data_IF_624397070126
#
_entry.id   IF_624397070126
#
_cell.length_a   1.000
_cell.length_b   1.000
_cell.length_c   1.000
_cell.angle_alpha   90.00
_cell.angle_beta   90.00
_cell.angle_gamma   90.00
#
_symmetry.space_group_name_H-M   'P 1'
#
loop_
_entity.id
_entity.type
_entity.pdbx_description
1 polymer ?
#
# COMPACT_ATOMS: atom_id res chain seq x y z
N UNK A 1 24.69 2.26 -0.59
CA UNK A 1 24.85 3.61 -0.15
C UNK A 1 24.38 4.55 -1.76
N UNK A 2 23.01 5.20 -0.76
CA UNK A 2 22.31 6.15 -2.47
C UNK A 2 22.86 7.78 -1.67
N UNK A 3 23.27 8.52 -1.84
CA UNK A 3 23.42 9.64 -1.85
C UNK A 3 22.76 10.85 -2.98
N UNK A 4 21.67 11.47 -2.52
CA UNK A 4 21.34 12.85 -3.06
C UNK A 4 20.45 13.65 -2.52
N UNK A 5 21.66 14.80 -2.26
CA UNK A 5 21.32 15.55 -1.37
C UNK A 5 20.02 16.59 -2.46
N UNK A 6 18.63 16.95 -1.78
CA UNK A 6 17.84 17.76 -2.43
C UNK A 6 18.34 19.47 -2.32
N UNK A 7 18.90 19.70 -2.86
CA UNK A 7 19.07 21.51 -1.85
C UNK A 7 17.41 22.37 -1.87
N UNK A 8 17.23 22.91 -0.47
CA UNK A 8 16.17 24.14 -0.19
C UNK A 8 15.86 24.94 -0.96
N UNK A 9 15.73 25.24 -2.37
CA UNK A 9 15.70 26.07 -3.07
C UNK A 9 14.47 26.08 -4.25
N UNK A 10 14.12 26.80 -3.74
CA UNK A 10 12.59 26.51 -4.55
C UNK A 10 11.21 27.51 -4.36
N UNK A 11 10.92 28.69 -3.46
CA UNK A 11 10.07 29.33 -4.02
C UNK A 11 8.91 29.01 -3.55
N UNK A 12 8.38 29.67 -2.43
CA UNK A 12 7.49 29.72 -1.78
C UNK A 12 6.27 30.39 -2.68
N UNK A 13 5.97 30.27 -3.68
CA UNK A 13 4.94 31.03 -4.33
C UNK A 13 3.56 31.49 -3.61
N UNK A 14 3.35 32.35 -3.53
CA UNK A 14 2.03 32.78 -3.17
C UNK A 14 1.02 32.42 -3.43
N UNK A 15 0.27 32.23 -2.29
CA UNK A 15 -1.57 31.48 -2.59
C UNK A 15 -2.38 32.97 -3.27
N UNK A 16 -2.04 33.26 -4.65
CA UNK A 16 -3.23 33.90 -4.83
C UNK A 16 -4.56 33.38 -5.21
N UNK A 17 -4.79 33.83 -3.65
CA UNK A 17 -6.52 33.54 -3.70
C UNK A 17 -7.53 34.54 -4.67
N UNK A 18 -7.62 34.09 -6.25
CA UNK A 18 -8.55 34.42 -6.78
C UNK A 18 -9.33 33.70 -7.10
N UNK A 19 -10.65 33.57 -7.17
CA UNK A 19 -11.76 33.07 -7.92
C UNK A 19 -12.05 32.32 -6.28
N UNK A 20 -12.60 33.11 -5.15
CA UNK A 20 -13.62 32.14 -4.37
C UNK A 20 -15.10 32.28 -4.66
N UNK A 21 -15.66 32.64 -5.58
CA UNK A 21 -17.22 33.08 -5.87
C UNK A 21 -17.65 31.73 -7.08
N UNK A 22 -17.01 31.40 -8.23
CA UNK A 22 -17.25 30.78 -8.86
C UNK A 22 -17.05 29.20 -8.73
N UNK A 23 -15.63 29.01 -8.19
CA UNK A 23 -14.83 27.91 -7.36
C UNK A 23 -15.40 27.12 -6.71
N UNK A 24 -16.52 27.62 -6.33
CA UNK A 24 -17.28 26.90 -4.71
C UNK A 24 -18.29 26.21 -5.32
N UNK A 25 -18.97 26.24 -6.35
CA UNK A 25 -20.43 25.43 -7.08
C UNK A 25 -19.59 24.04 -7.64
N UNK A 26 -18.21 23.89 -8.32
CA UNK A 26 -18.09 23.13 -8.31
C UNK A 26 -17.15 22.13 -7.10
N UNK A 27 -16.71 23.03 -6.66
CA UNK A 27 -16.15 22.18 -5.18
C UNK A 27 -17.43 21.41 -3.75
N UNK A 28 -18.48 22.25 -4.12
CA UNK A 28 -19.82 21.63 -3.81
C UNK A 28 -19.93 20.32 -4.06
N UNK A 29 -20.21 20.60 -5.64
CA UNK A 29 -21.09 19.42 -6.23
C UNK A 29 -19.73 18.06 -6.30
N UNK A 30 -18.40 18.53 -6.35
CA UNK A 30 -17.56 17.42 -6.16
C UNK A 30 -17.22 16.69 -4.98
N UNK A 31 -17.29 17.65 -3.48
CA UNK A 31 -17.73 17.49 -2.37
C UNK A 31 -19.05 15.87 -2.25
N UNK A 32 -19.87 16.55 -2.64
CA UNK A 32 -21.41 15.54 -3.07
C UNK A 32 -20.99 14.40 -3.57
N UNK A 33 -19.80 14.14 -4.51
CA UNK A 33 -19.77 12.93 -5.27
C UNK A 33 -18.49 12.05 -4.71
N UNK A 34 -18.34 12.95 -3.94
CA UNK A 34 -17.10 12.27 -3.45
C UNK A 34 -17.45 11.26 -2.35
N UNK A 35 -18.40 12.47 -1.62
CA UNK A 35 -19.41 11.65 -0.34
C UNK A 35 -20.11 10.23 -1.04
N UNK A 36 -20.80 10.12 -1.91
CA UNK A 36 -21.75 9.28 -3.17
C UNK A 36 -20.61 8.42 -3.56
N UNK A 37 -19.41 8.28 -3.33
CA UNK A 37 -18.39 7.83 -4.33
C UNK A 37 -17.86 6.69 -3.12
N UNK A 38 -18.10 7.03 -1.47
CA UNK A 38 -17.45 6.66 -0.34
C UNK A 38 -15.94 7.05 -0.11
N UNK A 39 -15.76 8.40 -0.67
CA UNK A 39 -14.63 9.52 -0.37
C UNK A 39 -13.45 8.11 -0.93
N UNK A 40 -13.67 7.64 -2.13
CA UNK A 40 -12.72 7.74 -3.01
C UNK A 40 -11.32 9.10 -3.61
N UNK A 41 -10.75 8.66 -3.87
CA UNK A 41 -8.86 9.51 -3.96
C UNK A 41 -9.65 9.82 -5.10
N UNK A 42 -8.77 11.53 -5.76
CA UNK A 42 -8.88 11.79 -6.98
C UNK A 42 -9.03 11.22 -8.35
N UNK A 43 -8.08 10.61 -7.96
CA UNK A 43 -7.50 9.80 -9.35
C UNK A 43 -9.02 8.81 -9.72
N UNK A 44 -9.23 8.14 -9.07
CA UNK A 44 -10.80 6.68 -9.14
C UNK A 44 -12.09 7.57 -9.24
N UNK A 45 -11.76 8.82 -8.47
CA UNK A 45 -13.35 9.99 -8.64
C UNK A 45 -13.44 10.22 -10.01
N UNK A 46 -12.16 10.56 -10.44
CA UNK A 46 -11.81 11.08 -11.89
C UNK A 46 -12.31 10.16 -12.95
N UNK A 47 -12.00 9.13 -12.48
CA UNK A 47 -12.56 7.66 -13.67
C UNK A 47 -14.07 7.11 -13.26
N UNK A 48 -14.51 7.82 -12.01
CA UNK A 48 -15.87 7.33 -11.93
C UNK A 48 -16.84 8.45 -12.36
N UNK A 49 -16.46 9.89 -12.48
CA UNK A 49 -17.16 11.27 -12.79
C UNK A 49 -18.23 11.19 -13.68
N UNK A 50 -18.17 10.54 -14.91
CA UNK A 50 -18.95 10.64 -16.01
C UNK A 50 -20.43 9.50 -15.45
N UNK A 51 -20.05 8.82 -15.39
CA UNK A 51 -20.75 7.39 -14.39
C UNK A 51 -21.79 8.24 -13.77
N UNK A 52 -21.31 8.64 -12.45
CA UNK A 52 -21.93 9.52 -11.51
C UNK A 52 -22.82 10.59 -11.52
N UNK A 53 -22.24 12.08 -12.32
CA UNK A 53 -23.16 12.87 -12.79
C UNK A 53 -24.11 12.30 -13.75
N UNK A 54 -24.32 11.10 -14.56
CA UNK A 54 -24.95 11.19 -15.93
C UNK A 54 -26.36 10.19 -14.66
N UNK A 55 -25.49 9.32 -13.57
CA UNK A 55 -26.43 8.47 -12.45
C UNK A 55 -27.31 9.34 -11.66
N UNK A 56 -26.86 10.67 -11.15
CA UNK A 56 -27.39 11.65 -10.38
C UNK A 56 -28.06 12.13 -10.72
N UNK A 57 -28.22 13.07 -12.34
CA UNK A 57 -28.64 13.64 -13.00
C UNK A 57 -30.07 12.75 -13.33
N UNK A 58 -30.13 11.38 -14.11
CA UNK A 58 -31.36 10.83 -13.87
C UNK A 58 -31.68 10.23 -13.24
N UNK A 59 -31.55 10.56 -12.21
CA UNK A 59 -32.28 10.11 -10.55
C UNK A 59 -32.97 11.51 -10.06
N UNK A 60 -32.42 12.36 -10.82
CA UNK A 60 -33.23 14.04 -10.60
C UNK A 60 -32.12 14.41 -9.12
N UNK A 61 -31.52 13.99 -8.81
CA UNK A 61 -30.47 13.88 -7.24
C UNK A 61 -29.98 15.30 -7.56
N UNK A 62 -29.49 15.41 -8.59
CA UNK A 62 -28.65 16.76 -8.88
C UNK A 62 -28.97 17.41 -10.35
N UNK A 63 -29.11 18.76 -10.49
CA UNK A 63 -29.31 20.09 -11.58
C UNK A 63 -27.89 20.31 -11.92
N UNK A 64 -27.28 19.75 -12.80
CA UNK A 64 -25.94 20.39 -12.79
C UNK A 64 -25.87 21.14 -14.11
N UNK A 65 -25.22 22.40 -14.30
CA UNK A 65 -25.39 23.72 -15.25
C UNK A 65 -24.21 23.18 -16.36
N UNK A 66 -24.69 22.93 -17.34
CA UNK A 66 -23.56 22.54 -18.64
C UNK A 66 -21.96 22.78 -18.29
N UNK A 67 -21.89 24.15 -17.95
CA UNK A 67 -20.21 24.78 -17.30
C UNK A 67 -19.77 24.01 -16.64
N UNK A 68 -20.36 24.10 -15.29
CA UNK A 68 -19.97 23.40 -14.23
C UNK A 68 -19.75 21.34 -14.41
N UNK A 69 -20.61 20.85 -15.26
CA UNK A 69 -20.16 19.64 -15.93
C UNK A 69 -19.59 19.31 -16.53
N UNK A 70 -18.82 20.27 -17.75
CA UNK A 70 -17.82 20.53 -17.98
C UNK A 70 -16.37 20.92 -18.08
N UNK A 71 -16.43 21.54 -17.02
CA UNK A 71 -15.47 21.66 -16.08
C UNK A 71 -14.68 21.06 -15.00
N UNK A 72 -15.69 20.05 -14.56
CA UNK A 72 -15.87 18.82 -13.55
C UNK A 72 -14.73 17.37 -14.35
N UNK A 73 -15.54 17.55 -15.67
CA UNK A 73 -14.89 16.23 -16.60
C UNK A 73 -13.58 16.78 -17.18
N UNK A 74 -13.29 18.28 -17.01
CA UNK A 74 -11.82 18.29 -17.69
C UNK A 74 -10.71 18.86 -16.80
N UNK A 75 -11.40 18.45 -15.19
CA UNK A 75 -10.52 18.64 -14.69
C UNK A 75 -9.20 17.40 -14.30
N UNK A 76 -8.00 17.43 -13.75
CA UNK A 76 -7.30 16.78 -13.51
C UNK A 76 -7.40 16.08 -12.42
N UNK A 77 -6.99 15.25 -11.67
CA UNK A 77 -7.16 14.10 -10.38
C UNK A 77 -6.58 15.15 -9.55
N UNK A 78 -5.31 15.77 -9.67
CA UNK A 78 -4.59 16.79 -9.13
C UNK A 78 -5.61 17.72 -8.66
N UNK A 79 -6.40 18.29 -9.09
CA UNK A 79 -7.01 19.79 -9.29
C UNK A 79 -7.99 19.00 -8.04
N UNK A 80 -8.70 18.13 -8.43
CA UNK A 80 -10.04 17.08 -7.61
C UNK A 80 -9.44 17.16 -5.86
N UNK A 81 -7.95 16.74 -6.23
CA UNK A 81 -7.67 16.45 -4.79
C UNK A 81 -7.37 17.46 -3.97
N UNK A 82 -6.79 18.47 -4.79
CA UNK A 82 -6.68 19.87 -3.97
C UNK A 82 -8.11 20.80 -3.95
N UNK A 83 -8.83 20.31 -4.57
CA UNK A 83 -10.21 21.35 -4.11
C UNK A 83 -10.90 20.44 -3.09
N UNK A 84 -11.24 19.35 -2.99
CA UNK A 84 -11.67 18.40 -1.41
C UNK A 84 -10.90 18.54 -0.55
N UNK A 85 -9.58 19.48 -0.54
CA UNK A 85 -8.72 19.04 0.56
C UNK A 85 -8.85 20.01 1.67
N UNK A 86 -9.96 21.16 1.01
CA UNK A 86 -10.44 22.03 2.27
C UNK A 86 -11.64 21.71 2.62
N UNK A 87 -12.23 20.61 2.47
CA UNK A 87 -13.59 19.91 3.18
C UNK A 87 -12.95 19.47 4.80
N UNK A 88 -13.39 19.57 5.82
CA UNK A 88 -13.19 19.63 6.94
C UNK A 88 -13.19 17.72 6.79
N UNK A 89 -12.25 17.16 7.24
CA UNK A 89 -12.22 15.22 7.32
C UNK A 89 -13.15 15.26 8.72
N UNK A 90 -14.36 15.67 8.74
CA UNK A 90 -15.42 15.36 9.58
C UNK A 90 -15.90 13.66 9.75
N UNK A 91 -15.48 13.14 9.16
CA UNK A 91 -15.48 11.75 8.97
C UNK A 91 -14.41 11.31 9.30
N UNK A 92 -14.49 11.27 10.71
CA UNK A 92 -13.65 10.37 11.82
C UNK A 92 -14.00 8.88 11.35
N UNK A 93 -13.77 8.02 10.19
CA UNK A 93 -13.87 7.12 10.35
C UNK A 93 -12.63 7.16 10.99
N UNK A 94 -12.47 6.90 12.24
CA UNK A 94 -11.49 6.38 13.55
C UNK A 94 -10.88 5.08 12.78
N UNK A 95 -10.01 5.22 12.49
CA UNK A 95 -8.97 4.14 11.56
C UNK A 95 -9.06 3.28 12.42
N UNK A 96 -10.12 2.11 11.71
CA UNK A 96 -10.68 1.12 12.50
C UNK A 96 -9.29 0.26 12.30
N UNK A 97 -8.67 0.41 13.31
CA UNK A 97 -7.37 -0.44 13.78
C UNK A 97 -7.83 -1.72 13.38
N UNK A 98 -7.19 -2.29 12.27
CA UNK A 98 -8.34 -3.42 11.55
C UNK A 98 -8.20 -4.58 12.74
N UNK A 99 -8.89 -5.27 12.58
CA UNK A 99 -8.73 -6.39 13.58
C UNK A 99 -7.62 -7.33 13.42
N UNK A 100 -6.83 -7.11 12.07
CA UNK A 100 -6.15 -7.74 11.80
C UNK A 100 -4.41 -7.25 12.24
N UNK A 101 -4.67 -6.30 13.45
CA UNK A 101 -3.77 -5.75 13.88
C UNK A 101 -3.18 -6.31 15.37
N UNK A 102 -4.31 -6.93 15.97
CA UNK A 102 -4.69 -7.60 16.66
C UNK A 102 -3.91 -8.83 17.11
N UNK A 103 -4.51 -9.49 16.06
CA UNK A 103 -3.84 -10.93 15.62
C UNK A 103 -2.40 -10.81 15.00
N UNK A 104 -1.31 -10.50 15.68
CA UNK A 104 0.10 -11.02 15.06
C UNK A 104 0.16 -12.17 15.39
N UNK A 105 -0.06 -12.94 14.53
CA UNK A 105 0.41 -14.31 14.14
C UNK A 105 1.87 -14.23 14.45
N UNK A 106 2.51 -14.59 15.16
CA UNK A 106 4.11 -14.56 15.54
C UNK A 106 4.47 -15.65 14.94
N UNK A 107 4.63 -16.43 13.48
CA UNK A 107 5.02 -18.07 12.98
C UNK A 107 6.63 -18.13 14.05
N UNK A 108 6.57 -18.83 15.51
CA UNK A 108 8.03 -19.69 15.53
C UNK A 108 8.22 -20.31 14.51
N UNK A 109 9.13 -20.35 13.58
CA UNK A 109 9.94 -20.97 13.24
C UNK A 109 11.07 -21.89 13.67
N UNK A 110 10.95 -22.78 14.03
CA UNK A 110 12.35 -23.63 14.30
C UNK A 110 13.64 -22.91 13.98
N UNK A 111 14.75 -22.89 14.12
CA UNK A 111 16.05 -22.59 13.31
C UNK A 111 16.56 -23.38 12.24
N UNK A 112 16.43 -23.11 11.30
CA UNK A 112 16.87 -24.49 10.20
C UNK A 112 17.72 -25.65 10.62
N UNK A 113 17.80 -26.71 10.57
CA UNK A 113 18.54 -27.70 11.06
C UNK A 113 18.33 -28.80 9.55
N UNK A 114 20.25 -29.20 9.77
CA UNK A 114 20.44 -30.02 8.86
C UNK A 114 20.02 -31.63 8.97
N UNK A 115 19.60 -32.43 8.32
CA UNK A 115 19.71 -33.60 8.63
C UNK A 115 20.63 -34.36 9.45
N UNK A 116 21.49 -33.68 9.51
CA UNK A 116 22.55 -34.76 10.51
C UNK A 116 22.44 -33.97 11.66
N UNK A 117 22.06 -32.62 11.77
CA UNK A 117 21.80 -32.25 13.25
C UNK A 117 20.61 -32.94 13.88
N UNK A 118 19.60 -33.02 12.66
CA UNK A 118 18.24 -33.34 13.16
C UNK A 118 18.79 -34.66 13.79
N UNK A 119 19.30 -35.70 13.45
CA UNK A 119 19.75 -37.19 13.51
C UNK A 119 20.36 -37.14 15.16
N UNK A 120 21.22 -35.95 15.31
CA UNK A 120 22.17 -36.06 16.21
C UNK A 120 21.14 -35.86 17.57
N UNK A 121 20.22 -34.53 17.34
CA UNK A 121 19.22 -34.13 18.62
C UNK A 121 17.98 -34.90 18.63
N UNK A 122 18.10 -36.11 18.24
CA UNK A 122 17.18 -37.01 18.37
C UNK A 122 16.85 -37.65 19.21
N UNK A 123 16.05 -38.01 20.27
CA UNK A 123 16.14 -38.67 21.86
C UNK A 123 16.26 -40.29 21.10
N UNK A 124 16.04 -40.99 19.86
CA UNK A 124 15.69 -42.10 19.74
C UNK A 124 17.18 -42.73 19.12
N UNK A 125 18.21 -41.52 18.81
CA UNK A 125 19.52 -42.16 18.44
C UNK A 125 20.20 -42.56 19.46
N UNK A 126 20.65 -44.39 19.31
CA UNK A 126 21.42 -44.90 20.15
C UNK A 126 23.02 -44.32 20.38
N UNK A 127 23.74 -44.01 21.22
CA UNK A 127 24.85 -43.06 21.52
C UNK A 127 25.96 -43.33 20.38
N UNK A 128 26.00 -44.87 20.34
CA UNK A 128 27.15 -45.44 19.50
C UNK A 128 26.76 -44.62 18.11
N UNK A 129 25.57 -45.10 17.59
CA UNK A 129 25.16 -44.10 16.36
C UNK A 129 25.58 -42.53 16.11
N UNK A 130 25.33 -41.94 17.23
CA UNK A 130 25.53 -40.43 17.52
C UNK A 130 27.31 -40.50 17.33
N UNK A 131 27.66 -41.39 18.24
CA UNK A 131 29.52 -40.96 17.62
C UNK A 131 29.74 -41.05 16.11
N UNK A 132 29.28 -42.34 15.99
CA UNK A 132 29.91 -42.44 14.36
C UNK A 132 29.57 -41.46 13.17
N UNK A 133 28.44 -41.00 13.72
CA UNK A 133 28.03 -39.66 12.99
C UNK A 133 28.45 -38.64 13.00
N UNK A 134 28.83 -38.22 13.95
CA UNK A 134 29.77 -36.83 14.58
C UNK A 134 31.38 -37.29 13.70
N UNK A 135 32.00 -38.25 13.84
CA UNK A 135 33.33 -38.82 13.34
C UNK A 135 33.41 -38.52 11.93
N UNK A 136 32.65 -39.31 11.26
CA UNK A 136 32.08 -38.78 9.71
C UNK A 136 32.06 -37.65 9.55
N UNK A 137 30.90 -36.91 10.17
CA UNK A 137 30.93 -35.54 10.07
C UNK A 137 31.69 -34.08 9.97
N UNK A 138 32.97 -34.76 10.93
CA UNK A 138 33.99 -33.95 11.64
C UNK A 138 35.12 -34.28 10.31
N UNK A 139 35.19 -35.56 9.60
CA UNK A 139 36.52 -35.59 8.41
C UNK A 139 35.96 -35.24 7.55
N UNK A 140 34.80 -34.68 6.95
CA UNK A 140 33.79 -33.99 5.85
C UNK A 140 34.84 -32.74 5.27
N UNK A 141 35.48 -32.98 4.16
CA UNK A 141 35.80 -31.82 3.34
C UNK A 141 34.37 -31.57 2.04
N UNK A 142 33.34 -30.56 2.92
CA UNK A 142 32.67 -30.25 1.83
C UNK A 142 32.39 -29.84 0.77
N UNK A 143 33.58 -29.51 0.25
CA UNK A 143 33.98 -28.41 -0.98
C UNK A 143 34.16 -29.52 -2.02
N UNK A 144 35.57 -30.70 -1.77
CA UNK A 144 35.76 -31.68 -2.44
C UNK A 144 34.48 -32.87 -2.62
N UNK A 145 34.10 -33.23 -1.43
CA UNK A 145 32.59 -33.60 -1.79
C UNK A 145 31.89 -32.99 -2.77
N UNK A 146 31.61 -31.91 -2.71
CA UNK A 146 30.55 -31.18 -3.76
C UNK A 146 31.12 -31.12 -5.55
N UNK A 147 32.65 -30.68 -5.33
CA UNK A 147 33.55 -31.45 -6.53
C UNK A 147 33.13 -32.66 -7.46
N UNK A 148 33.01 -33.75 -6.24
CA UNK A 148 33.36 -35.23 -6.62
C UNK A 148 31.14 -35.48 -7.05
N UNK A 149 30.49 -34.88 -6.42
CA UNK A 149 29.16 -35.25 -6.84
C UNK A 149 28.95 -34.58 -7.93
N UNK A 150 29.74 -33.24 -8.59
CA UNK A 150 28.83 -32.70 -9.69
C UNK A 150 29.62 -33.42 -10.99
N UNK A 151 31.01 -34.34 -10.78
CA UNK A 151 31.71 -34.66 -11.83
C UNK A 151 31.02 -36.30 -12.09
N UNK A 152 30.11 -36.34 -11.65
CA UNK A 152 29.48 -37.44 -12.20
C UNK A 152 27.99 -37.35 -12.79
#
# INVERSE_FOLDING_TARGET
MRLLRRDPGGQTAVRRNRARIYQESERIVLVLFCEAADRVCGKRLKAQLPILIESMERHGRIDLTPEVRAKLLSMSAGTIDRALRSVPEQSGRQRRRSVASALRRTKRTAPPATPHQRLVAEARTPDAVRASVHEISAGLDPIALLHDIRAV
#
